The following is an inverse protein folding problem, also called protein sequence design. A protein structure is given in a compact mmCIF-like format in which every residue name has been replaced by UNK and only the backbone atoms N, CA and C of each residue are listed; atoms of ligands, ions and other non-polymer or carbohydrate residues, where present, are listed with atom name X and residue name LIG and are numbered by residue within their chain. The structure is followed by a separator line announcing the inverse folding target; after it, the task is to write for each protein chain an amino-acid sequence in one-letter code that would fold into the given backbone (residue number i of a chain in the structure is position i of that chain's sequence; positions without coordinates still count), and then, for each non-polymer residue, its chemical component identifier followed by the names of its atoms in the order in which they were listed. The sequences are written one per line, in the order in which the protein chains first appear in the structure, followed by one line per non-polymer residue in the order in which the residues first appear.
data_IF_428429604488
#
_entry.id   IF_428429604488
#
_cell.length_a   1.000
_cell.length_b   1.000
_cell.length_c   1.000
_cell.angle_alpha   90.00
_cell.angle_beta   90.00
_cell.angle_gamma   90.00
#
_symmetry.space_group_name_H-M   'P 1'
#
loop_
_entity.id
_entity.type
_entity.pdbx_description
1 polymer ?
#
# COMPACT_ATOMS: atom_id res chain seq x y z
N UNK A 1 -12.80 9.81 -1.49
CA UNK A 1 -11.74 8.88 -2.05
C UNK A 1 -11.12 8.62 -0.20
N UNK A 2 -10.28 7.79 -0.41
CA UNK A 2 -9.54 7.48 0.88
C UNK A 2 -8.26 6.61 0.68
N UNK A 3 -7.26 7.31 0.55
CA UNK A 3 -5.80 7.03 0.65
C UNK A 3 -5.30 6.16 1.66
N UNK A 4 -4.37 4.98 0.76
CA UNK A 4 -4.14 3.95 1.87
C UNK A 4 -2.49 3.29 1.05
N UNK A 5 -1.19 4.32 1.43
CA UNK A 5 0.01 3.74 0.72
C UNK A 5 0.32 2.48 1.68
N UNK A 6 0.80 1.59 1.54
CA UNK A 6 1.80 0.46 2.22
C UNK A 6 3.41 1.07 2.22
N UNK A 7 3.33 1.01 3.48
CA UNK A 7 5.07 1.45 3.41
C UNK A 7 5.64 1.22 4.67
N UNK A 8 7.26 1.20 3.98
CA UNK A 8 8.54 0.22 5.25
C UNK A 8 9.71 1.33 5.38
N UNK A 9 10.57 0.79 6.36
CA UNK A 9 11.98 1.16 6.18
C UNK A 9 12.31 0.22 5.47
N UNK A 10 12.03 -1.34 5.66
CA UNK A 10 12.87 -2.00 4.83
C UNK A 10 12.49 -2.75 3.52
N UNK A 11 13.85 -3.12 2.72
CA UNK A 11 12.79 -3.50 1.43
C UNK A 11 12.87 -5.15 1.43
N UNK A 12 12.13 -6.03 1.00
CA UNK A 12 11.60 -7.35 1.17
C UNK A 12 10.99 -7.73 2.47
N UNK A 13 9.84 -6.67 3.00
CA UNK A 13 8.70 -7.21 4.29
C UNK A 13 7.51 -7.18 3.69
N UNK A 14 7.64 -7.50 2.02
CA UNK A 14 5.99 -7.95 1.46
C UNK A 14 4.91 -6.85 1.08
N UNK A 15 5.74 -5.48 0.93
CA UNK A 15 4.76 -4.29 0.05
C UNK A 15 3.72 -4.81 -0.59
N UNK A 16 4.66 -5.00 -1.85
CA UNK A 16 3.89 -5.30 -2.93
C UNK A 16 2.98 -6.14 -2.83
N UNK A 17 3.32 -7.14 -2.46
CA UNK A 17 2.36 -8.18 -2.04
C UNK A 17 1.00 -8.34 -1.25
N UNK A 18 1.79 -7.36 -0.08
CA UNK A 18 0.34 -7.03 0.40
C UNK A 18 -0.45 -6.14 0.17
N UNK A 19 -0.10 -4.93 -0.56
CA UNK A 19 -0.81 -3.96 -1.64
C UNK A 19 -1.49 -4.57 -2.43
N UNK A 20 -1.07 -5.71 -3.28
CA UNK A 20 -2.06 -5.92 -4.20
C UNK A 20 -2.90 -7.07 -3.49
N UNK A 21 -2.70 -7.82 -2.55
CA UNK A 21 -4.02 -8.77 -1.76
C UNK A 21 -4.50 -8.43 -1.49
N UNK A 22 -4.76 -6.66 -0.77
CA UNK A 22 -5.61 -6.57 0.45
C UNK A 22 -6.20 -5.66 -0.77
N UNK A 23 -6.07 -5.13 -2.05
CA UNK A 23 -6.82 -4.66 -2.93
C UNK A 23 -7.93 -5.46 -3.70
N UNK A 24 -7.80 -6.61 -3.46
CA UNK A 24 -8.45 -7.55 -4.66
C UNK A 24 -9.16 -8.07 -3.16
N UNK A 25 -8.67 -8.59 -1.71
CA UNK A 25 -9.68 -8.74 -0.37
C UNK A 25 -10.30 -7.40 -0.21
N UNK A 26 -10.19 -6.35 -0.52
CA UNK A 26 -11.22 -5.39 -0.24
C UNK A 26 -12.65 -5.36 -1.53
N UNK A 27 -11.72 -5.37 -2.69
CA UNK A 27 -12.85 -5.47 -4.05
C UNK A 27 -13.85 -6.02 -3.79
N UNK A 28 -13.34 -8.04 -3.59
CA UNK A 28 -14.24 -8.84 -3.10
C UNK A 28 -15.48 -8.26 -2.08
N UNK A 29 -14.81 -7.50 -1.31
CA UNK A 29 -16.04 -6.95 -0.27
C UNK A 29 -16.59 -5.97 -0.81
N UNK A 30 -16.80 -5.50 -2.35
CA UNK A 30 -17.68 -4.50 -2.75
C UNK A 30 -17.25 -3.41 -2.75
N UNK A 31 -15.88 -3.40 -2.01
CA UNK A 31 -15.31 -1.72 -2.28
C UNK A 31 -14.75 -1.29 -3.59
N UNK A 32 -14.61 0.02 -3.88
CA UNK A 32 -14.20 0.31 -5.36
C UNK A 32 -12.77 0.49 -4.84
N UNK A 33 -11.90 -0.11 -5.65
CA UNK A 33 -10.31 -0.19 -5.43
C UNK A 33 -9.95 0.49 -6.51
N UNK A 34 -8.75 1.53 -6.45
CA UNK A 34 -7.63 1.99 -7.53
C UNK A 34 -6.56 1.28 -6.44
N UNK A 35 -5.22 0.56 -7.27
CA UNK A 35 -4.50 0.38 -6.93
C UNK A 35 -3.15 1.27 -7.81
N UNK A 36 -1.77 2.18 -6.73
CA UNK A 36 -1.44 2.67 -8.14
C UNK A 36 0.36 2.12 -7.31
N UNK A 37 1.06 2.02 -8.44
CA UNK A 37 2.27 1.57 -8.12
C UNK A 37 2.97 2.63 -8.50
N UNK A 38 3.83 3.10 -7.15
CA UNK A 38 4.79 4.25 -7.11
C UNK A 38 6.09 4.05 -7.16
N UNK A 39 6.72 2.79 -7.47
CA UNK A 39 7.76 1.57 -7.14
C UNK A 39 8.24 1.76 -8.49
N UNK A 40 9.21 2.65 -9.18
CA UNK A 40 9.93 2.20 -10.72
C UNK A 40 10.27 1.32 -11.28
N UNK A 41 10.68 0.00 -9.93
CA UNK A 41 10.33 -1.51 -10.61
C UNK A 41 9.30 -2.06 -10.83
N UNK A 42 7.78 -1.28 -10.98
CA UNK A 42 6.80 -1.83 -11.55
C UNK A 42 6.11 -2.64 -11.17
N UNK A 43 6.64 -3.44 -10.34
CA UNK A 43 6.87 -4.85 -9.84
C UNK A 43 4.83 -5.12 -9.18
N UNK A 44 4.05 -4.24 -8.61
CA UNK A 44 2.88 -4.69 -8.57
C UNK A 44 1.88 -5.13 -9.72
N UNK A 45 2.16 -4.88 -11.27
CA UNK A 45 1.76 -5.17 -12.01
C UNK A 45 1.88 -7.04 -12.08
N UNK A 46 2.39 -7.52 -11.99
CA UNK A 46 2.88 -9.06 -11.69
C UNK A 46 2.49 -9.36 -10.36
N UNK A 47 1.63 -8.72 -9.74
CA UNK A 47 1.07 -9.44 -8.21
C UNK A 47 -0.65 -9.14 -8.79
N UNK A 48 -1.09 -8.14 -9.31
CA UNK A 48 -2.47 -7.96 -9.67
C UNK A 48 -2.98 -7.65 -10.96
N UNK A 49 -1.95 -7.32 -12.11
CA UNK A 49 -2.84 -7.20 -13.42
C UNK A 49 -3.44 -8.02 -14.58
N UNK A 50 -4.73 -8.25 -14.60
CA UNK A 50 -5.05 -8.69 -15.82
C UNK A 50 -4.03 -9.04 -16.93
N UNK A 51 -3.26 -8.54 -17.51
CA UNK A 51 -1.57 -8.57 -18.23
C UNK A 51 -0.96 -7.80 -17.49
N UNK A 52 -0.05 -8.35 -17.00
CA UNK A 52 1.39 -7.66 -16.38
C UNK A 52 2.56 -7.25 -17.72
N UNK A 53 2.48 -7.47 -19.02
CA UNK A 53 3.06 -7.59 -20.35
C UNK A 53 2.45 -5.86 -21.08
N UNK A 54 0.80 -5.41 -20.86
CA UNK A 54 -0.19 -4.44 -20.79
C UNK A 54 0.27 -3.32 -19.78
N UNK A 55 1.74 -3.21 -19.00
CA UNK A 55 1.60 -2.19 -18.08
C UNK A 55 2.95 -1.94 -18.12
N UNK A 56 3.66 -1.56 -19.35
CA UNK A 56 4.88 -0.87 -20.42
C UNK A 56 4.43 0.31 -20.20
N UNK A 57 3.25 1.37 -20.11
CA UNK A 57 2.80 2.77 -19.48
C UNK A 57 1.84 2.43 -18.26
N UNK A 58 2.07 4.02 -18.00
CA UNK A 58 0.64 4.18 -16.67
C UNK A 58 1.10 5.64 -16.41
N UNK A 59 1.51 5.41 -15.14
CA UNK A 59 1.65 6.82 -13.83
C UNK A 59 3.02 8.21 -14.91
N UNK A 60 3.85 7.41 -15.16
CA UNK A 60 4.78 8.90 -15.66
C UNK A 60 4.48 9.40 -17.04
N UNK A 61 3.66 8.84 -18.34
CA UNK A 61 3.38 8.81 -19.25
C UNK A 61 2.22 9.89 -19.26
N UNK A 62 1.13 9.19 -18.44
CA UNK A 62 0.34 9.78 -17.79
C UNK A 62 0.92 12.14 -16.94
N UNK A 63 1.99 11.20 -16.09
CA UNK A 63 2.08 12.82 -15.17
C UNK A 63 2.76 13.56 -16.03
N UNK A 64 3.34 13.14 -17.17
CA UNK A 64 3.90 13.95 -18.29
C UNK A 64 3.28 14.63 -19.54
N UNK A 65 1.87 14.10 -19.49
CA UNK A 65 0.78 14.54 -20.33
C UNK A 65 1.13 13.59 -21.67
N UNK A 66 1.86 12.55 -21.65
CA UNK A 66 2.23 11.98 -23.09
C UNK A 66 1.11 10.33 -22.95
N UNK A 67 0.36 10.62 -21.87
CA UNK A 67 -0.91 9.72 -22.42
C UNK A 67 -2.02 10.12 -21.25
N UNK A 68 -3.67 10.12 -21.91
CA UNK A 68 -4.63 10.27 -20.58
C UNK A 68 -4.63 9.41 -19.57
N UNK A 69 -4.57 9.94 -18.36
CA UNK A 69 -5.40 9.24 -17.46
C UNK A 69 -5.77 8.16 -17.43
N UNK A 70 -7.34 7.91 -18.22
CA UNK A 70 -8.01 7.27 -18.29
C UNK A 70 -7.48 6.11 -18.93
N UNK A 71 -6.32 6.49 -20.32
CA UNK A 71 -5.72 5.14 -21.29
C UNK A 71 -4.49 5.06 -19.41
N UNK A 72 -3.95 5.06 -19.00
CA UNK A 72 -2.91 5.09 -18.30
C UNK A 72 -3.39 4.09 -17.36
N UNK A 73 -4.65 3.67 -16.47
CA UNK A 73 -5.36 2.93 -15.81
C UNK A 73 -5.69 1.29 -16.51
N UNK A 74 -5.53 0.30 -15.96
CA UNK A 74 -5.56 -0.93 -16.10
C UNK A 74 -7.07 -1.74 -15.62
N UNK A 75 -7.38 -2.22 -16.12
CA UNK A 75 -7.87 -3.50 -15.53
C UNK A 75 -7.25 -4.99 -14.24
N UNK A 76 -7.18 -4.99 -13.58
CA UNK A 76 -6.58 -5.94 -12.58
C UNK A 76 -7.62 -7.16 -12.04
N UNK A 77 -6.62 -7.76 -11.97
CA UNK A 77 -7.57 -8.99 -11.08
C UNK A 77 -8.81 -8.54 -9.76
N UNK A 78 -10.14 -9.08 -9.48
CA UNK A 78 -10.54 -9.37 -8.68
C UNK A 78 -11.89 -8.16 -8.67
N UNK A 79 -11.80 -6.92 -9.96
CA UNK A 79 -12.51 -5.78 -10.20
C UNK A 79 -11.81 -4.49 -9.50
N UNK A 80 -10.34 -4.83 -9.71
CA UNK A 80 -8.98 -3.75 -9.50
C UNK A 80 -9.05 -3.17 -10.21
N UNK A 81 -9.07 -1.71 -10.40
CA UNK A 81 -7.91 -0.75 -11.31
C UNK A 81 -6.63 -0.67 -10.35
N UNK A 82 -5.83 -0.53 -12.02
CA UNK A 82 -4.71 -0.65 -11.60
C UNK A 82 -4.42 1.03 -12.18
N UNK A 83 -3.40 1.47 -11.52
CA UNK A 83 -2.54 2.44 -12.27
C UNK A 83 -0.74 2.02 -11.98
N UNK A 84 -0.26 1.10 -13.20
CA UNK A 84 1.33 0.58 -12.71
C UNK A 84 1.84 2.16 -13.45
N UNK A 85 3.01 1.55 -12.31
CA UNK A 85 4.16 2.93 -12.66
C UNK A 85 4.56 3.37 -14.46
N UNK A 86 4.67 1.98 -14.72
CA UNK A 86 4.78 2.03 -16.67
C UNK A 86 6.98 1.43 -16.61
N UNK A 87 6.66 1.46 -17.80
CA UNK A 87 8.57 1.05 -18.28
C UNK A 87 9.13 2.40 -18.53
N UNK A 88 10.21 2.44 -17.86
CA UNK A 88 10.66 4.09 -17.70
C UNK A 88 12.44 3.84 -17.30
N UNK A 89 13.12 4.28 -18.64
CA UNK A 89 14.24 4.79 -18.43
C UNK A 89 14.38 5.82 -17.30
N UNK A 90 16.32 5.33 -17.07
CA UNK A 90 16.61 6.12 -16.04
C UNK A 90 16.63 7.68 -15.67
N UNK A 91 16.55 7.92 -17.43
CA UNK A 91 16.68 9.84 -17.59
C UNK A 91 15.67 10.17 -17.48
N UNK A 92 14.23 10.10 -17.76
CA UNK A 92 13.01 10.02 -17.80
C UNK A 92 12.34 9.55 -16.43
N UNK A 93 13.22 9.11 -15.53
CA UNK A 93 12.55 8.77 -14.15
C UNK A 93 13.38 9.67 -12.92
N UNK A 94 14.58 10.23 -13.43
CA UNK A 94 15.02 10.71 -12.90
C UNK A 94 14.86 12.58 -12.93
N UNK A 95 14.18 12.76 -13.86
CA UNK A 95 13.34 14.13 -14.26
C UNK A 95 12.08 13.95 -13.78
N UNK A 96 11.50 13.17 -13.04
CA UNK A 96 10.15 12.79 -12.85
C UNK A 96 10.98 13.12 -11.29
N UNK A 97 11.65 12.28 -10.87
CA UNK A 97 11.82 12.24 -9.34
C UNK A 97 11.73 13.68 -8.81
N UNK A 98 12.92 14.74 -9.65
CA UNK A 98 13.13 16.27 -9.48
C UNK A 98 11.73 17.06 -9.88
N UNK A 99 10.68 16.99 -10.49
CA UNK A 99 9.35 16.85 -10.73
C UNK A 99 9.06 17.07 -9.11
N UNK A 100 9.00 15.77 -9.02
CA UNK A 100 8.06 15.52 -7.60
C UNK A 100 8.86 15.94 -6.26
N UNK A 101 10.01 16.35 -6.46
CA UNK A 101 10.84 17.06 -5.01
C UNK A 101 10.46 18.54 -5.37
N UNK A 102 10.07 19.43 -6.27
CA UNK A 102 9.70 20.42 -6.77
C UNK A 102 8.23 20.89 -6.28
N UNK A 103 7.59 19.50 -6.26
CA UNK A 103 5.88 19.85 -6.16
C UNK A 103 5.70 18.80 -5.14
N UNK A 104 5.81 18.73 -3.70
CA UNK A 104 5.67 18.18 -2.39
C UNK A 104 4.18 17.89 -2.51
N UNK A 105 3.47 18.07 -2.89
CA UNK A 105 2.06 17.89 -2.72
C UNK A 105 1.13 17.65 -4.16
N UNK A 106 2.25 16.72 -5.45
CA UNK A 106 1.43 16.50 -6.52
C UNK A 106 0.70 15.52 -6.83
N UNK A 107 1.04 14.25 -5.91
CA UNK A 107 0.20 13.06 -6.12
C UNK A 107 -1.49 13.21 -5.35
N UNK A 108 -1.18 14.26 -4.24
CA UNK A 108 -2.40 14.74 -3.54
C UNK A 108 -3.53 15.50 -4.71
N UNK A 109 -2.73 16.31 -5.27
CA UNK A 109 -3.64 16.89 -6.04
C UNK A 109 -3.75 16.96 -7.26
N UNK A 110 -3.04 15.86 -7.89
CA UNK A 110 -3.45 14.84 -9.08
C UNK A 110 -4.93 13.38 -8.79
N UNK A 111 -4.70 12.66 -7.80
CA UNK A 111 -5.81 11.93 -7.39
C UNK A 111 -7.05 12.89 -6.81
N UNK A 112 -6.98 14.63 -6.64
CA UNK A 112 -8.19 15.29 -6.23
C UNK A 112 -8.72 15.60 -7.60
N UNK A 113 -8.09 15.20 -8.71
CA UNK A 113 -8.31 15.56 -9.88
C UNK A 113 -9.34 14.37 -10.61
N UNK A 114 -8.94 12.96 -10.22
CA UNK A 114 -9.36 11.94 -10.70
C UNK A 114 -10.69 12.01 -10.59
N UNK A 115 -11.56 12.63 -9.65
CA UNK A 115 -13.34 12.52 -9.93
C UNK A 115 -13.43 11.05 -9.90
N UNK A 116 -12.98 10.27 -8.68
CA UNK A 116 -13.35 9.34 -8.29
C UNK A 116 -14.59 9.27 -7.41
N UNK A 117 -15.66 8.04 -7.33
CA UNK A 117 -16.81 8.24 -6.62
C UNK A 117 -16.35 8.25 -5.29
N UNK A 118 -17.21 8.94 -4.57
CA UNK A 118 -17.05 8.83 -3.23
C UNK A 118 -16.99 7.64 -2.62
N UNK A 119 -15.95 7.30 -1.36
CA UNK A 119 -15.70 6.20 -0.58
C UNK A 119 -14.71 5.35 -1.46
N UNK A 120 -14.19 5.64 -2.75
CA UNK A 120 -13.23 4.79 -3.22
C UNK A 120 -11.78 4.90 -2.42
N UNK A 121 -11.30 3.27 -2.43
CA UNK A 121 -10.47 3.14 -1.74
C UNK A 121 -9.11 3.22 -2.59
N UNK A 122 -8.06 3.68 -2.42
CA UNK A 122 -6.89 4.38 -3.10
C UNK A 122 -5.63 3.65 -2.58
N UNK A 123 -5.37 2.13 -3.33
CA UNK A 123 -3.93 1.91 -2.49
C UNK A 123 -2.96 2.22 -3.35
N UNK A 124 -1.75 2.52 -2.23
CA UNK A 124 -0.60 2.82 -3.13
C UNK A 124 1.29 1.88 -2.72
N UNK A 125 1.48 0.97 -3.73
CA UNK A 125 2.38 0.34 -3.24
C UNK A 125 3.60 1.42 -3.54
N UNK A 126 4.67 1.43 -2.45
CA UNK A 126 5.81 2.01 -2.29
C UNK A 126 7.44 1.54 -2.42
N UNK A 127 8.08 2.73 -3.07
CA UNK A 127 9.29 2.02 -2.68
C UNK A 127 10.10 1.84 -1.43
N UNK A 128 10.69 1.20 -1.18
CA UNK A 128 11.93 1.04 0.29
C UNK A 128 12.30 2.04 0.52
N UNK A 129 12.61 2.57 1.87
CA UNK A 129 13.16 3.35 2.11
C UNK A 129 12.53 5.19 1.81
N UNK A 130 13.34 5.99 2.33
CA UNK A 130 13.05 7.55 2.18
C UNK A 130 12.94 8.09 1.07
N UNK A 131 11.99 7.60 0.06
CA UNK A 131 12.26 8.46 -1.37
C UNK A 131 11.27 9.04 -1.35
N UNK A 132 11.15 10.24 -2.46
CA UNK A 132 10.27 11.20 -3.10
C UNK A 132 9.05 10.34 -2.91
N UNK A 133 8.98 9.42 -3.48
CA UNK A 133 7.80 8.54 -4.02
C UNK A 133 7.20 8.63 -2.40
N UNK A 134 8.03 7.90 -1.48
CA UNK A 134 7.10 7.74 -0.63
C UNK A 134 6.82 9.19 0.30
N UNK A 135 7.80 9.88 0.58
CA UNK A 135 6.96 11.44 0.42
C UNK A 135 5.82 11.83 0.14
N UNK A 136 5.88 11.48 -1.48
CA UNK A 136 4.75 12.19 -2.01
C UNK A 136 3.23 11.38 -1.15
N UNK A 137 3.37 9.96 -1.40
CA UNK A 137 2.30 8.97 -0.65
C UNK A 137 2.25 9.41 1.13
N UNK A 138 2.58 9.56 1.99
CA UNK A 138 2.79 10.06 3.01
C UNK A 138 1.76 11.32 3.21
N UNK A 139 2.34 12.34 2.04
CA UNK A 139 1.55 13.70 2.14
C UNK A 139 0.19 13.63 1.49
N UNK A 140 0.04 12.40 0.71
CA UNK A 140 -1.60 12.15 0.30
C UNK A 140 -2.05 11.06 1.50
N UNK A 141 -1.67 10.83 2.29
CA UNK A 141 -2.25 9.41 3.13
C UNK A 141 -3.38 9.90 4.02
N UNK A 142 -4.37 9.10 4.38
CA UNK A 142 -4.95 9.23 5.08
C UNK A 142 -5.51 7.99 6.12
N UNK A 143 -4.60 6.30 5.98
CA UNK A 143 -4.26 5.40 6.90
C UNK A 143 -2.97 4.97 5.74
N UNK A 144 -2.21 5.05 6.74
CA UNK A 144 -0.35 4.34 6.48
C UNK A 144 -0.76 2.91 6.61
N UNK A 145 -0.41 1.59 5.79
CA UNK A 145 -0.44 -0.01 6.07
C UNK A 145 0.93 -0.06 6.45
N UNK A 146 1.51 -0.53 7.53
CA UNK A 146 2.88 -0.75 7.52
C UNK A 146 3.37 -1.86 8.07
N UNK A 147 3.82 -2.74 7.03
CA UNK A 147 4.14 -4.52 6.69
C UNK A 147 5.26 -4.23 7.31
N UNK A 148 5.64 -5.12 8.47
CA UNK A 148 6.24 -5.60 9.46
C UNK A 148 7.47 -7.14 9.11
N UNK A 149 7.97 -7.79 9.24
CA UNK A 149 8.64 -8.98 9.73
C UNK A 149 8.66 -9.55 11.08
N UNK A 150 8.83 -10.34 11.34
CA UNK A 150 8.80 -11.07 12.87
C UNK A 150 10.80 -10.88 12.78
N UNK A 151 11.38 -10.44 12.64
CA UNK A 151 13.12 -10.02 12.73
C UNK A 151 13.51 -8.79 13.45
N UNK A 152 14.23 -8.90 13.85
CA UNK A 152 15.04 -7.67 14.86
C UNK A 152 15.12 -6.26 13.58
N UNK A 153 15.52 -7.23 12.48
CA UNK A 153 15.88 -5.72 11.44
C UNK A 153 14.58 -5.10 11.30
N UNK A 154 13.35 -5.55 11.15
CA UNK A 154 12.49 -5.42 10.98
C UNK A 154 11.95 -4.49 12.02
N UNK A 155 12.17 -4.96 13.28
CA UNK A 155 11.76 -4.10 14.71
C UNK A 155 12.96 -2.81 15.02
N UNK A 156 13.65 -3.02 14.32
CA UNK A 156 15.06 -1.94 14.86
C UNK A 156 14.56 -0.44 13.81
N UNK A 157 13.71 -0.36 12.41
CA UNK A 157 13.38 0.31 11.62
C UNK A 157 12.52 0.64 11.99
N UNK A 158 11.52 0.01 12.50
CA UNK A 158 10.09 0.95 13.02
C UNK A 158 10.22 2.18 13.00
N UNK A 159 11.01 3.21 14.22
CA UNK A 159 11.11 3.98 14.63
C UNK A 159 11.52 5.15 13.16
N UNK A 160 12.37 4.90 12.43
CA UNK A 160 12.41 5.21 11.26
C UNK A 160 10.76 5.79 10.50
N UNK A 161 10.08 4.22 10.53
CA UNK A 161 9.03 5.02 9.15
C UNK A 161 8.02 5.59 10.43
N UNK A 162 7.90 5.52 11.44
CA UNK A 162 7.21 6.19 12.36
C UNK A 162 7.58 7.73 12.64
N UNK A 163 8.43 8.06 12.46
CA UNK A 163 9.12 9.69 12.41
C UNK A 163 8.46 9.63 11.01
N UNK A 164 8.58 9.42 10.20
CA UNK A 164 7.88 9.80 8.51
C UNK A 164 6.79 10.34 8.74
N UNK A 165 5.73 9.13 9.14
CA UNK A 165 4.49 9.61 9.65
C UNK A 165 4.04 10.63 10.21
N UNK A 166 5.12 11.07 11.38
CA UNK A 166 5.27 12.00 12.79
C UNK A 166 5.32 13.28 11.91
N UNK A 167 6.33 13.36 10.73
CA UNK A 167 6.39 14.40 9.70
C UNK A 167 5.78 15.00 8.66
N UNK A 168 4.72 13.83 8.37
CA UNK A 168 4.18 14.20 6.78
C UNK A 168 2.91 13.63 7.22
N UNK A 169 2.59 13.22 7.55
CA UNK A 169 0.91 12.72 8.51
C UNK A 169 0.23 12.83 9.47
N UNK A 170 1.06 12.99 10.83
CA UNK A 170 0.42 13.05 11.74
C UNK A 170 -0.40 14.99 11.96
N UNK A 171 0.27 15.76 11.39
CA UNK A 171 0.31 17.33 10.93
C UNK A 171 -1.33 17.56 10.27
N UNK A 172 -1.84 16.83 9.65
CA UNK A 172 -2.87 16.96 8.78
C UNK A 172 -4.40 16.28 9.90
N UNK A 173 -4.81 17.58 9.50
CA UNK A 173 -6.46 16.51 9.83
C UNK A 173 -7.29 15.77 9.77
N UNK A 174 -6.92 15.06 8.80
CA UNK A 174 -7.68 13.93 7.53
C UNK A 174 -6.97 12.95 7.65
N UNK A 175 -5.61 13.21 8.67
CA UNK A 175 -4.54 11.92 8.87
C UNK A 175 -5.79 10.91 9.83
N UNK A 176 -6.28 9.43 9.35
CA UNK A 176 -6.59 8.74 10.55
C UNK A 176 -6.19 7.65 11.25
N UNK A 177 -4.66 7.95 10.90
CA UNK A 177 -3.62 6.79 11.73
C UNK A 177 -3.09 5.60 10.92
N UNK A 178 -2.18 5.20 11.86
CA UNK A 178 -1.57 3.77 11.27
C UNK A 178 -1.92 2.43 11.64
N UNK A 179 -1.57 1.29 10.78
CA UNK A 179 -2.42 0.21 10.29
C UNK A 179 -0.91 -0.75 10.28
N UNK A 180 -1.01 -1.91 11.18
CA UNK A 180 0.32 -2.76 11.20
C UNK A 180 0.04 -3.83 10.65
N UNK A 181 0.60 -4.96 9.94
CA UNK A 181 0.49 -5.95 9.92
C UNK A 181 2.08 -6.83 9.78
N UNK A 182 2.46 -7.73 10.96
CA UNK A 182 3.47 -8.65 10.90
C UNK A 182 3.16 -9.83 9.54
N UNK A 183 4.35 -9.94 8.88
CA UNK A 183 4.44 -10.70 7.42
C UNK A 183 5.06 -12.08 8.07
N UNK A 184 5.05 -13.10 7.26
CA UNK A 184 5.71 -14.19 7.01
C UNK A 184 6.05 -14.63 8.57
N UNK A 185 5.36 -14.83 9.29
CA UNK A 185 5.36 -15.54 10.84
C UNK A 185 5.38 -17.00 10.74
N UNK A 186 6.26 -17.54 11.24
CA UNK A 186 6.71 -18.99 10.54
C UNK A 186 6.27 -19.31 12.32
N UNK A 187 5.56 -19.69 12.64
CA UNK A 187 4.97 -20.66 14.59
C UNK A 187 6.41 -20.97 14.41
N UNK A 188 6.91 -22.31 13.93
CA UNK A 188 7.74 -22.95 14.11
C UNK A 188 8.94 -23.01 14.74
N UNK A 189 9.63 -21.36 13.78
CA UNK A 189 10.83 -21.11 14.60
C UNK A 189 10.69 -19.72 15.95
N UNK A 190 10.89 -20.64 17.06
CA UNK A 190 11.04 -20.14 17.63
C UNK A 190 11.57 -18.53 17.94
N UNK A 191 12.31 -17.87 17.75
CA UNK A 191 12.88 -16.41 17.50
C UNK A 191 11.69 -16.15 16.94
N UNK A 192 11.12 -16.56 15.75
CA UNK A 192 10.33 -15.59 14.55
C UNK A 192 8.81 -15.73 16.26
N UNK A 193 8.51 -16.25 16.29
CA UNK A 193 7.13 -16.31 17.53
C UNK A 193 7.56 -15.50 18.90
N UNK A 194 8.50 -15.14 19.43
CA UNK A 194 9.33 -14.50 20.29
C UNK A 194 9.40 -13.20 19.74
N UNK A 195 9.38 -12.85 18.46
CA UNK A 195 10.14 -11.65 18.06
C UNK A 195 7.97 -11.22 17.67
N UNK A 196 7.76 -11.63 17.27
CA UNK A 196 6.15 -11.80 17.11
C UNK A 196 5.11 -11.14 18.09
N UNK A 197 5.33 -12.14 19.34
CA UNK A 197 4.56 -11.55 20.20
C UNK A 197 4.46 -10.22 21.05
N UNK A 198 6.60 -9.86 21.25
CA UNK A 198 6.60 -8.59 21.82
C UNK A 198 6.08 -7.52 20.33
N UNK A 199 6.21 -7.66 18.89
CA UNK A 199 5.65 -6.61 17.93
C UNK A 199 3.96 -6.45 18.23
N UNK A 200 3.36 -7.54 18.32
CA UNK A 200 2.21 -7.92 18.84
C UNK A 200 1.62 -7.10 20.52
N UNK A 201 2.48 -6.93 20.80
CA UNK A 201 2.20 -6.36 22.21
C UNK A 201 2.30 -4.82 22.31
N UNK A 202 3.48 -4.29 21.33
CA UNK A 202 3.57 -2.91 20.90
C UNK A 202 2.85 -2.43 19.88
N UNK A 203 2.28 -3.16 19.24
CA UNK A 203 1.81 -2.78 17.93
C UNK A 203 -0.08 -2.46 18.33
N UNK A 204 -0.25 -2.93 19.42
CA UNK A 204 -1.80 -2.46 19.49
C UNK A 204 -2.16 -1.36 20.05
N UNK A 205 -3.08 -0.71 19.77
CA UNK A 205 -4.19 -1.18 19.03
C UNK A 205 -4.12 -1.10 17.63
N UNK A 206 -3.17 -0.35 17.08
CA UNK A 206 -3.01 -0.42 15.91
C UNK A 206 -2.46 -1.81 14.88
N UNK A 207 -2.41 -2.62 15.54
CA UNK A 207 -2.22 -4.05 14.71
C UNK A 207 -3.65 -4.65 13.90
N UNK A 208 -3.23 -4.92 12.73
CA UNK A 208 -4.38 -5.12 11.65
C UNK A 208 -4.78 -6.60 11.71
N UNK A 209 -3.17 -7.60 12.14
CA UNK A 209 -2.62 -8.90 11.86
C UNK A 209 -1.83 -9.53 11.84
N UNK A 210 -1.49 -10.81 11.64
CA UNK A 210 -0.10 -10.98 11.16
C UNK A 210 -0.60 -11.74 9.40
N UNK A 211 0.40 -12.09 8.88
CA UNK A 211 0.51 -13.62 7.74
C UNK A 211 1.60 -14.58 7.92
N UNK A 212 0.91 -15.45 7.77
CA UNK A 212 1.92 -16.39 7.83
C UNK A 212 2.38 -16.34 7.08
N UNK A 213 3.99 -17.51 7.23
CA UNK A 213 4.75 -17.99 5.94
C UNK A 213 3.86 -18.79 5.70
N UNK A 214 3.85 -18.66 3.88
CA UNK A 214 2.82 -19.41 3.04
C UNK A 214 3.55 -19.84 1.77
N UNK A 215 4.04 -21.14 1.17
CA UNK A 215 4.61 -21.31 -0.03
C UNK A 215 3.51 -20.98 -1.27
N UNK A 216 2.43 -20.80 -1.00
CA UNK A 216 1.26 -20.76 -1.98
C UNK A 216 1.54 -18.84 -2.47
N UNK A 217 2.20 -18.05 -1.74
CA UNK A 217 2.67 -16.70 -2.14
C UNK A 217 3.52 -17.05 -2.73
N UNK A 218 4.76 -17.12 -3.10
CA UNK A 218 5.72 -16.75 -4.14
C UNK A 218 5.19 -17.87 -5.34
N UNK A 219 4.38 -18.95 -5.07
CA UNK A 219 3.91 -19.72 -6.28
C UNK A 219 2.99 -18.61 -6.64
N UNK A 220 1.57 -17.82 -6.35
CA UNK A 220 1.21 -17.46 -6.60
C UNK A 220 1.73 -15.72 -7.59
N UNK A 221 2.80 -15.28 -6.91
CA UNK A 221 3.64 -13.86 -7.52
C UNK A 221 3.91 -15.31 -9.03
N UNK A 222 4.96 -16.15 -8.98
CA UNK A 222 5.15 -16.79 -10.11
C UNK A 222 3.99 -16.62 -11.48
N UNK A 223 3.06 -16.73 -11.30
CA UNK A 223 2.08 -17.57 -11.57
C UNK A 223 1.16 -15.90 -12.08
N UNK A 224 1.72 -14.97 -11.96
CA UNK A 224 1.47 -13.33 -12.49
C UNK A 224 -0.16 -13.04 -11.75
N UNK A 225 -0.97 -14.49 -10.55
CA UNK A 225 -1.84 -14.08 -10.15
C UNK A 225 -1.96 -14.37 -8.62
N UNK A 226 -3.50 -13.06 -7.88
CA UNK A 226 -3.64 -12.54 -6.39
C UNK A 226 -3.46 -14.43 -5.88
N UNK A 227 -3.27 -14.07 -4.38
CA UNK A 227 -3.14 -15.62 -3.70
C UNK A 227 -4.66 -16.19 -3.59
N UNK A 228 -5.76 -15.36 -3.16
CA UNK A 228 -6.66 -15.71 -3.14
C UNK A 228 -7.49 -16.57 -4.41
N UNK A 229 -6.70 -16.50 -5.71
CA UNK A 229 -7.15 -16.86 -7.11
C UNK A 229 -6.05 -18.42 -7.01
N UNK A 230 -5.31 -17.91 -6.96
CA UNK A 230 -3.88 -19.18 -7.16
C UNK A 230 -4.50 -20.30 -5.84
N UNK A 231 -4.76 -20.14 -4.85
CA UNK A 231 -4.60 -21.07 -3.68
C UNK A 231 -5.63 -20.45 -2.82
N UNK A 232 -7.61 -20.52 -3.48
CA UNK A 232 -8.51 -19.92 -2.64
C UNK A 232 -8.37 -20.27 -0.71
N UNK A 233 -7.93 -21.42 -0.68
CA UNK A 233 -7.73 -22.22 1.02
C UNK A 233 -6.67 -22.22 1.24
N UNK A 234 -5.80 -21.26 1.45
CA UNK A 234 -4.33 -21.07 1.39
C UNK A 234 -4.50 -19.82 3.02
N UNK A 235 -3.61 -20.59 4.20
CA UNK A 235 -3.78 -19.36 5.26
C UNK A 235 -3.32 -18.24 5.31
N UNK A 236 -2.28 -18.34 4.10
CA UNK A 236 -2.29 -16.82 3.58
C UNK A 236 -3.54 -16.02 3.15
N UNK A 237 -4.39 -16.46 1.95
CA UNK A 237 -5.53 -16.17 2.05
C UNK A 237 -6.63 -15.84 3.07
N UNK A 238 -6.41 -16.84 3.90
CA UNK A 238 -7.11 -16.50 4.80
C UNK A 238 -7.20 -15.13 6.26
N UNK A 239 -5.25 -14.97 6.13
CA UNK A 239 -5.37 -13.74 6.74
C UNK A 239 -5.51 -12.36 6.37
N UNK A 240 -5.22 -12.79 4.90
CA UNK A 240 -5.31 -11.25 4.19
C UNK A 240 -6.43 -10.67 3.73
N UNK A 241 -7.98 -11.62 4.16
CA UNK A 241 -9.07 -11.27 4.24
C UNK A 241 -9.51 -10.80 5.30
N UNK A 242 -8.54 -11.65 6.87
CA UNK A 242 -8.97 -10.98 8.14
C UNK A 242 -7.91 -9.53 8.14
N UNK A 243 -7.23 -9.55 7.61
CA UNK A 243 -6.43 -7.60 7.66
C UNK A 243 -7.16 -6.60 6.48
N UNK A 244 -7.84 -7.24 5.73
CA UNK A 244 -8.65 -6.33 5.27
C UNK A 244 -10.18 -5.96 5.80
N UNK A 245 -10.42 -6.78 6.32
CA UNK A 245 -11.82 -6.60 7.25
C UNK A 245 -11.71 -5.68 8.21
N UNK A 246 -10.31 -6.11 9.29
CA UNK A 246 -10.06 -4.87 10.24
C UNK A 246 -9.58 -3.30 9.55
N UNK A 247 -9.03 -3.73 8.11
CA UNK A 247 -8.58 -2.36 7.84
C UNK A 247 -10.18 -1.42 7.34
N UNK A 248 -11.12 -2.40 6.31
CA UNK A 248 -12.37 -1.22 6.66
C UNK A 248 -12.92 -1.40 7.86
N UNK A 249 -13.26 -1.99 8.91
CA UNK A 249 -13.39 -1.62 10.55
C UNK A 249 -12.74 -0.14 10.61
N UNK A 250 -11.24 -0.08 10.53
CA UNK A 250 -10.97 1.16 10.60
C UNK A 250 -11.17 2.34 9.92
N UNK A 251 -11.47 2.21 8.23
CA UNK A 251 -11.81 3.32 7.71
C UNK A 251 -13.03 3.65 8.20
N UNK A 252 -14.05 2.77 8.66
CA UNK A 252 -15.19 3.09 9.17
C UNK A 252 -15.53 4.12 10.61
N UNK A 253 -14.35 3.88 11.38
CA UNK A 253 -14.25 3.95 12.62
C UNK A 253 -13.69 5.75 12.00
N UNK A 254 -12.96 5.75 11.49
CA UNK A 254 -12.10 7.09 11.03
C UNK A 254 -13.23 8.31 10.16
N UNK A 255 -14.32 7.63 9.69
CA UNK A 255 -15.14 8.18 8.75
C UNK A 255 -16.47 8.93 10.10
N UNK A 256 -16.27 7.63 10.85
CA UNK A 256 -17.21 8.37 11.92
C UNK A 256 -16.89 9.44 13.32
N UNK A 257 -15.61 9.23 13.53
CA UNK A 257 -14.76 10.12 14.58
C UNK A 257 -15.41 11.51 14.08
N UNK A 258 -15.68 12.51 14.98
CA UNK A 258 -16.07 13.67 14.88
C UNK A 258 -14.80 14.36 14.68
N UNK A 259 -15.27 15.20 13.34
CA UNK A 259 -13.67 16.12 13.18
C UNK A 259 -13.51 16.99 14.15
N UNK A 260 -13.00 16.98 14.96
CA UNK A 260 -12.45 18.03 15.73
C UNK A 260 -12.89 19.56 15.42
N UNK A 261 -13.98 20.14 16.24
CA UNK A 261 -14.30 21.51 16.14
C UNK A 261 -12.80 22.63 16.00
N UNK A 262 -12.66 23.22 14.81
CA UNK A 262 -11.73 24.62 15.00
C UNK A 262 -11.85 25.30 16.33
N UNK A 263 -11.02 24.56 16.85
CA UNK A 263 -10.33 25.54 18.05
C UNK A 263 -9.68 27.09 17.27
N UNK A 264 -10.75 27.64 17.19
CA UNK A 264 -10.51 29.48 16.90
C UNK A 264 -9.48 29.77 17.96
N UNK A 265 -7.95 30.37 17.87
CA UNK A 265 -7.21 31.41 18.14
C UNK A 265 -6.08 31.35 17.25
#
# INVERSE_FOLDING_TARGET
MVVIPVISSKGGVGKTTIAANLCTALASRGQQVLAIDLDPQNALRFHIASDPHACDTGLVEAATGMMPWARAIRAAHGGVMLLPFGDVDDERQITFEHQLSRHPLWLAETLARFSLPDGTLVLLDTPPGPTVYLQQALRAANICVIPVLADAGSFATLPIIERLVDKYCRPRADYAGSAYVVNQVDPGKRLNHDVFEMLRQRLRPELLGMLHLDQSVPEALASAVPVHRYAPMSQATQDIASCAEHLLERIAAARQAPRSMESTR
#
